data_IF_430232181247
#
_entry.id   IF_430232181247
#
_cell.length_a   1.000
_cell.length_b   1.000
_cell.length_c   1.000
_cell.angle_alpha   90.00
_cell.angle_beta   90.00
_cell.angle_gamma   90.00
#
_symmetry.space_group_name_H-M   'P 1'
#
loop_
_entity.id
_entity.type
_entity.pdbx_description
1 polymer ?
#
# COMPACT_ATOMS: atom_id res chain seq x y z
N UNK A 1 -17.55 18.93 5.37
CA UNK A 1 -16.77 18.07 4.49
C UNK A 1 -16.23 19.03 3.28
N UNK A 2 -14.95 19.58 3.68
CA UNK A 2 -14.12 20.50 2.89
C UNK A 2 -13.27 19.62 1.93
N UNK A 3 -13.05 18.98 1.22
CA UNK A 3 -12.05 18.55 0.54
C UNK A 3 -10.63 19.46 0.44
N UNK A 4 -9.15 18.94 0.91
CA UNK A 4 -8.37 19.77 0.07
C UNK A 4 -8.53 20.06 -1.05
N UNK A 5 -8.63 21.82 -1.08
CA UNK A 5 -9.12 23.04 -2.63
C UNK A 5 -8.08 22.34 -3.48
N UNK A 6 -7.12 21.68 -3.42
CA UNK A 6 -5.53 21.61 -3.89
C UNK A 6 -5.84 20.23 -4.55
N UNK A 7 -6.64 19.56 -4.01
CA UNK A 7 -6.67 17.81 -4.76
C UNK A 7 -7.56 17.77 -5.87
N UNK A 8 -8.51 18.63 -5.92
CA UNK A 8 -9.68 19.04 -6.66
C UNK A 8 -9.32 19.51 -8.29
N UNK A 9 -7.95 20.03 -8.17
CA UNK A 9 -7.61 20.96 -9.41
C UNK A 9 -6.61 20.54 -10.20
N UNK A 10 -6.50 19.17 -9.76
CA UNK A 10 -5.63 18.32 -10.55
C UNK A 10 -6.81 16.84 -11.63
N UNK A 11 -7.82 17.05 -11.33
CA UNK A 11 -8.64 16.06 -12.10
C UNK A 11 -8.96 16.30 -13.37
N UNK A 12 -9.05 18.04 -13.23
CA UNK A 12 -9.58 18.75 -14.76
C UNK A 12 -8.14 19.18 -15.73
N UNK A 13 -7.13 18.79 -15.00
CA UNK A 13 -5.63 18.73 -16.01
C UNK A 13 -5.28 17.49 -17.13
N UNK A 14 -6.33 16.23 -16.86
CA UNK A 14 -5.75 15.22 -17.80
C UNK A 14 -5.31 15.53 -19.34
N UNK A 15 -3.48 14.90 -18.87
CA UNK A 15 -2.62 15.75 -19.20
C UNK A 15 -2.46 15.11 -20.94
N UNK A 16 -1.87 16.62 -21.67
CA UNK A 16 -1.76 16.11 -23.02
C UNK A 16 -1.04 14.74 -23.03
N UNK A 17 -1.95 13.37 -23.69
CA UNK A 17 -1.18 12.16 -23.93
C UNK A 17 -0.04 12.23 -24.21
N UNK A 18 0.94 12.21 -23.62
CA UNK A 18 2.69 11.60 -23.76
C UNK A 18 2.93 10.51 -24.47
N UNK A 19 3.47 10.35 -25.93
CA UNK A 19 3.58 9.75 -26.49
C UNK A 19 4.50 8.67 -25.83
N UNK A 20 4.62 7.52 -25.98
CA UNK A 20 5.93 6.47 -25.10
C UNK A 20 6.85 6.59 -26.59
N UNK A 21 7.83 7.26 -26.18
CA UNK A 21 9.22 7.78 -26.45
C UNK A 21 10.26 6.28 -26.00
N UNK A 22 9.70 5.01 -27.09
CA UNK A 22 10.64 3.84 -26.74
C UNK A 22 12.30 3.87 -26.61
N UNK A 23 12.81 4.65 -27.33
CA UNK A 23 14.24 5.31 -27.19
C UNK A 23 14.60 5.93 -25.90
N UNK A 24 14.14 6.37 -25.40
CA UNK A 24 14.50 7.40 -24.35
C UNK A 24 13.53 7.01 -23.09
N UNK A 25 12.50 6.55 -22.87
CA UNK A 25 11.58 5.94 -22.21
C UNK A 25 11.65 4.49 -21.81
N UNK A 26 11.26 4.12 -20.89
CA UNK A 26 10.82 2.55 -20.28
C UNK A 26 9.76 2.60 -19.09
N UNK A 27 8.75 1.49 -19.35
CA UNK A 27 7.27 1.45 -19.41
C UNK A 27 7.74 0.67 -17.77
N UNK A 28 7.33 1.29 -16.78
CA UNK A 28 7.27 0.64 -15.12
C UNK A 28 5.63 0.66 -14.88
N UNK A 29 5.75 -1.14 -14.64
CA UNK A 29 4.11 -1.18 -14.10
C UNK A 29 4.22 -1.32 -11.97
N UNK A 30 3.19 -0.75 -11.98
CA UNK A 30 3.04 -0.27 -10.68
C UNK A 30 1.78 -1.17 -9.41
N UNK A 31 2.14 -1.85 -8.80
CA UNK A 31 0.95 -2.57 -8.27
C UNK A 31 0.67 -1.68 -6.53
N UNK A 32 1.96 -1.22 -6.01
CA UNK A 32 2.07 -0.79 -4.74
C UNK A 32 1.31 0.37 -4.70
N UNK A 33 2.52 1.31 -3.64
CA UNK A 33 2.31 2.34 -2.99
C UNK A 33 2.91 3.54 -4.10
N UNK A 34 3.40 3.44 -5.28
CA UNK A 34 3.45 4.21 -6.20
C UNK A 34 2.25 4.84 -7.40
N UNK A 35 1.48 3.92 -7.29
CA UNK A 35 0.52 4.28 -7.42
C UNK A 35 0.02 5.49 -7.31
N UNK A 36 -1.28 6.03 -7.89
CA UNK A 36 -2.25 7.40 -8.09
C UNK A 36 -2.90 7.26 -6.46
N UNK A 37 -3.19 8.58 -5.85
CA UNK A 37 -3.43 8.53 -4.74
C UNK A 37 -2.65 7.97 -2.97
N UNK A 38 -1.83 7.16 -3.65
CA UNK A 38 -1.02 6.23 -2.76
C UNK A 38 0.01 7.85 -1.78
N UNK A 39 0.52 7.91 -0.84
CA UNK A 39 1.21 8.45 0.30
C UNK A 39 3.30 8.29 -0.82
N UNK A 40 3.54 7.43 -1.25
CA UNK A 40 4.66 7.66 -2.21
C UNK A 40 4.68 7.76 -3.78
N UNK A 41 3.10 8.07 -4.30
CA UNK A 41 2.90 8.50 -5.16
C UNK A 41 3.93 9.75 -5.41
N UNK A 42 4.33 10.68 -4.97
CA UNK A 42 5.08 11.82 -5.48
C UNK A 42 6.45 11.54 -5.73
N UNK A 43 7.12 10.27 -5.73
CA UNK A 43 8.32 10.08 -6.29
C UNK A 43 7.81 9.65 -7.45
N UNK A 44 7.15 9.48 -8.26
CA UNK A 44 6.62 9.40 -9.69
C UNK A 44 5.97 10.70 -9.97
N UNK A 45 5.96 12.01 -9.25
CA UNK A 45 5.56 13.21 -9.40
C UNK A 45 7.26 14.06 -9.96
N UNK A 46 7.96 13.27 -10.73
CA UNK A 46 9.38 13.91 -11.38
C UNK A 46 9.05 14.47 -12.66
N UNK A 47 9.70 15.53 -13.22
CA UNK A 47 9.67 15.34 -14.50
C UNK A 47 10.11 14.24 -14.89
N UNK A 48 10.06 13.75 -16.21
CA UNK A 48 10.16 12.47 -16.87
C UNK A 48 9.40 11.09 -16.73
N UNK A 49 8.53 11.35 -15.40
CA UNK A 49 7.40 10.05 -15.25
C UNK A 49 5.91 10.70 -15.65
N UNK A 50 5.56 9.67 -16.20
CA UNK A 50 4.28 10.00 -16.31
C UNK A 50 3.57 9.23 -16.30
N UNK A 51 1.98 8.75 -15.61
CA UNK A 51 0.67 7.95 -15.97
C UNK A 51 0.72 7.88 -17.27
N UNK A 52 0.42 6.75 -17.91
CA UNK A 52 -0.05 6.40 -19.34
C UNK A 52 -1.32 5.80 -19.35
N UNK A 53 -1.35 4.23 -18.43
CA UNK A 53 -3.04 3.97 -18.67
C UNK A 53 -3.04 2.42 -17.38
N UNK A 54 -3.96 2.57 -16.57
CA UNK A 54 -4.16 1.37 -16.03
C UNK A 54 -3.75 -0.42 -16.61
N UNK A 55 -3.31 -1.48 -15.82
CA UNK A 55 -3.29 -2.66 -16.61
C UNK A 55 -2.67 -3.99 -15.43
N UNK A 56 -2.76 -5.18 -15.85
CA UNK A 56 -3.14 -6.08 -15.23
C UNK A 56 -2.33 -7.39 -16.13
N UNK A 57 -1.52 -7.84 -15.16
CA UNK A 57 -0.35 -8.78 -15.53
C UNK A 57 -0.53 -9.32 -16.66
N UNK A 58 0.25 -9.87 -17.39
CA UNK A 58 -0.15 -11.42 -18.22
C UNK A 58 -0.52 -12.45 -17.70
N UNK A 59 0.80 -12.48 -17.00
CA UNK A 59 0.73 -13.80 -16.26
C UNK A 59 0.53 -13.90 -14.78
N UNK A 60 -0.05 -15.17 -13.98
CA UNK A 60 -0.18 -14.67 -12.58
C UNK A 60 0.72 -14.76 -11.74
N UNK A 61 0.35 -14.05 -10.55
CA UNK A 61 1.39 -13.66 -9.77
C UNK A 61 1.14 -13.96 -8.57
N UNK A 62 1.68 -14.03 -6.86
CA UNK A 62 1.63 -14.16 -5.96
C UNK A 62 1.60 -13.15 -5.47
N UNK A 63 0.54 -11.78 -5.21
CA UNK A 63 0.47 -10.80 -4.42
C UNK A 63 -0.20 -10.74 -2.82
N UNK A 64 0.51 -10.27 -2.12
CA UNK A 64 -0.13 -10.64 -1.09
C UNK A 64 0.44 -8.94 0.40
N UNK A 65 -0.47 -9.01 1.13
CA UNK A 65 0.02 -8.21 2.16
C UNK A 65 1.35 -8.50 3.14
N UNK A 66 2.39 -7.85 3.52
CA UNK A 66 3.22 -8.90 4.48
C UNK A 66 2.93 -7.91 6.20
N UNK A 67 2.26 -8.69 6.73
CA UNK A 67 1.76 -8.15 8.17
C UNK A 67 3.04 -8.21 8.98
N UNK A 68 4.12 -8.83 8.45
CA UNK A 68 5.25 -8.72 9.76
C UNK A 68 6.21 -7.25 9.07
N UNK A 69 5.79 -6.64 8.12
CA UNK A 69 6.34 -5.55 7.49
C UNK A 69 5.60 -4.69 6.95
N UNK A 70 5.05 -4.13 8.19
CA UNK A 70 3.74 -3.02 7.75
C UNK A 70 2.68 -2.93 6.46
N UNK A 71 2.32 -4.45 6.76
CA UNK A 71 1.46 -4.42 5.81
C UNK A 71 1.56 -3.91 4.39
N UNK A 72 2.70 -3.86 3.60
CA UNK A 72 2.98 -3.16 2.89
C UNK A 72 2.66 -4.51 1.56
N UNK A 73 1.97 -3.88 0.35
CA UNK A 73 1.94 -5.06 -0.65
C UNK A 73 3.52 -5.88 -1.48
N UNK A 74 3.44 -6.63 -1.27
CA UNK A 74 4.45 -7.52 -1.68
C UNK A 74 4.10 -8.73 -2.88
N UNK A 75 4.97 -8.50 -4.40
CA UNK A 75 4.53 -9.14 -5.37
C UNK A 75 5.70 -10.03 -5.70
N UNK A 76 5.51 -11.80 -5.52
CA UNK A 76 6.14 -12.65 -5.76
C UNK A 76 6.72 -13.14 -7.97
N UNK A 77 7.90 -12.74 -7.86
CA UNK A 77 7.97 -13.34 -9.52
C UNK A 77 7.22 -14.90 -9.71
N UNK A 78 6.16 -15.05 -11.13
CA UNK A 78 5.65 -15.66 -11.81
C UNK A 78 6.58 -16.71 -12.42
N UNK A 79 6.04 -18.21 -11.98
CA UNK A 79 6.64 -19.65 -11.99
C UNK A 79 6.89 -20.02 -10.37
N UNK A 80 6.16 -19.89 -9.89
CA UNK A 80 6.14 -20.70 -8.68
C UNK A 80 5.50 -22.04 -8.94
N UNK A 81 5.96 -22.90 -9.75
CA UNK A 81 5.37 -24.68 -9.87
C UNK A 81 6.01 -24.92 -8.21
N UNK A 82 5.43 -24.50 -7.14
CA UNK A 82 5.43 -24.60 -5.73
C UNK A 82 4.15 -24.52 -5.42
N UNK A 83 4.16 -24.80 -4.15
CA UNK A 83 2.96 -24.80 -3.55
C UNK A 83 1.74 -23.23 -3.42
N UNK A 84 2.15 -22.34 -4.17
CA UNK A 84 1.25 -21.19 -4.32
C UNK A 84 0.70 -20.85 -5.69
N UNK A 85 0.47 -22.11 -6.49
CA UNK A 85 -0.08 -22.04 -7.67
C UNK A 85 -1.17 -21.38 -7.94
N UNK A 86 -2.38 -22.23 -6.76
CA UNK A 86 -3.62 -22.00 -6.32
C UNK A 86 -4.04 -20.35 -5.51
N UNK A 87 -3.05 -19.60 -5.31
CA UNK A 87 -3.30 -18.47 -4.79
C UNK A 87 -2.91 -17.56 -6.28
N UNK A 88 -2.03 -17.62 -6.47
CA UNK A 88 -1.89 -16.72 -7.61
C UNK A 88 -2.95 -15.67 -8.75
N UNK A 89 -3.11 -15.05 -8.87
CA UNK A 89 -3.63 -14.25 -9.54
C UNK A 89 -3.28 -12.98 -10.57
N UNK A 90 -3.72 -12.30 -11.79
CA UNK A 90 -3.22 -11.55 -12.41
C UNK A 90 -3.61 -9.93 -11.80
N UNK A 91 -2.32 -9.64 -11.30
CA UNK A 91 -2.32 -8.43 -10.80
C UNK A 91 -2.57 -7.08 -11.48
N UNK A 92 -3.94 -6.39 -10.96
CA UNK A 92 -4.38 -4.91 -11.18
C UNK A 92 -3.46 -3.83 -10.62
N UNK A 93 -2.99 -2.95 -12.17
CA UNK A 93 -1.99 -1.70 -11.59
C UNK A 93 -2.25 -0.65 -12.28
N UNK A 94 -1.52 -0.12 -12.33
CA UNK A 94 -1.21 1.32 -13.20
C UNK A 94 0.83 0.88 -14.13
N UNK A 95 0.39 1.96 -15.23
CA UNK A 95 1.57 1.35 -16.25
C UNK A 95 2.19 2.76 -16.27
N UNK A 96 3.08 3.51 -16.14
CA UNK A 96 4.01 4.72 -16.00
C UNK A 96 5.30 4.83 -17.23
N UNK A 97 5.37 5.75 -18.17
CA UNK A 97 5.96 5.88 -18.75
C UNK A 97 7.35 6.75 -18.53
N UNK A 98 8.30 6.06 -18.23
CA UNK A 98 9.51 6.73 -17.12
C UNK A 98 10.88 6.73 -18.24
N UNK A 99 11.31 7.99 -18.21
CA UNK A 99 12.56 8.46 -18.66
C UNK A 99 14.25 7.59 -18.25
N UNK A 100 14.65 6.59 -18.86
CA UNK A 100 15.49 6.36 -18.71
C UNK A 100 16.24 6.29 -17.79
N UNK A 101 17.21 7.45 -17.93
CA UNK A 101 17.78 8.45 -17.11
C UNK A 101 17.31 8.54 -15.56
N UNK A 102 16.14 7.90 -15.21
CA UNK A 102 15.31 7.99 -14.00
C UNK A 102 14.90 6.47 -13.17
N UNK A 103 15.88 5.55 -14.28
CA UNK A 103 15.19 4.40 -13.28
C UNK A 103 16.14 3.86 -12.87
N UNK A 104 17.21 4.69 -12.55
CA UNK A 104 18.33 4.47 -11.24
C UNK A 104 17.73 4.92 -10.10
N UNK A 105 17.43 6.05 -10.46
CA UNK A 105 16.44 6.65 -9.27
C UNK A 105 15.68 6.16 -8.51
N UNK A 106 14.44 5.27 -9.23
CA UNK A 106 13.62 4.34 -8.87
C UNK A 106 13.98 3.19 -7.91
N UNK A 107 15.23 2.79 -8.56
CA UNK A 107 15.74 1.51 -8.31
C UNK A 107 16.26 2.01 -6.32
N UNK A 108 17.21 2.96 -6.87
CA UNK A 108 17.63 3.71 -5.25
C UNK A 108 16.57 3.74 -4.22
N UNK A 109 15.10 4.24 -4.68
CA UNK A 109 14.17 4.36 -3.82
C UNK A 109 13.40 3.04 -3.09
N UNK A 110 12.97 2.07 -4.37
CA UNK A 110 13.30 0.48 -4.02
C UNK A 110 14.12 -0.41 -3.04
N UNK A 111 15.27 0.24 -3.54
CA UNK A 111 16.40 -0.51 -2.58
C UNK A 111 16.51 -1.50 -3.49
N UNK A 112 16.79 -1.75 -4.73
CA UNK A 112 17.09 -2.45 -5.39
C UNK A 112 19.01 -2.44 -5.60
N UNK A 113 19.23 -3.56 -5.46
CA UNK A 113 18.60 -5.39 -5.02
C UNK A 113 18.29 -5.94 -3.64
N UNK A 114 18.39 -5.08 -2.74
CA UNK A 114 18.57 -5.96 -1.70
C UNK A 114 16.80 -5.96 -0.96
N UNK A 115 16.18 -5.02 -1.43
CA UNK A 115 14.33 -5.41 -0.92
C UNK A 115 13.91 -6.01 -1.85
N UNK A 116 13.86 -4.79 -3.30
CA UNK A 116 12.90 -6.02 -4.20
C UNK A 116 13.89 -6.06 -5.18
N UNK A 117 13.53 -7.03 -6.37
CA UNK A 117 14.31 -7.21 -7.82
C UNK A 117 13.46 -6.53 -8.64
N UNK A 118 14.62 -5.72 -9.60
CA UNK A 118 13.69 -5.49 -10.66
C UNK A 118 13.52 -6.45 -12.34
N UNK A 119 12.69 -6.64 -12.57
CA UNK A 119 12.07 -7.50 -13.58
C UNK A 119 11.47 -7.06 -14.86
N UNK A 120 11.33 -7.70 -16.06
CA UNK A 120 10.80 -7.07 -17.31
C UNK A 120 9.59 -8.46 -17.26
N UNK A 121 8.31 -7.92 -17.02
CA UNK A 121 7.26 -9.07 -17.21
C UNK A 121 6.11 -8.30 -18.51
N UNK A 122 5.31 -9.13 -19.38
CA UNK A 122 4.13 -8.65 -19.69
C UNK A 122 3.23 -8.12 -19.00
N UNK A 123 2.27 -7.20 -19.31
CA UNK A 123 0.78 -6.45 -19.07
C UNK A 123 -0.03 -6.13 -20.11
N UNK A 124 -1.28 -6.21 -19.72
CA UNK A 124 -1.83 -6.06 -20.55
C UNK A 124 -3.28 -4.75 -20.78
N UNK A 125 -2.79 -3.64 -21.24
CA UNK A 125 -3.21 -2.24 -20.88
C UNK A 125 -4.13 -1.92 -21.20
N UNK A 126 -5.18 -1.70 -20.04
CA UNK A 126 -6.82 -1.71 -20.15
C UNK A 126 -7.51 -0.92 -21.07
N UNK A 127 -6.64 0.79 -21.68
CA UNK A 127 -7.50 1.32 -22.46
C UNK A 127 -6.92 1.01 -24.30
N UNK A 128 -6.12 0.42 -24.44
CA UNK A 128 -5.79 0.08 -26.27
C UNK A 128 -5.76 -1.83 -26.06
N UNK A 129 -6.12 -2.16 -24.86
CA UNK A 129 -5.86 -4.23 -24.92
C UNK A 129 -4.85 -4.36 -25.75
N UNK A 130 -3.62 -4.04 -25.58
CA UNK A 130 -2.09 -4.21 -25.69
C UNK A 130 -1.95 -5.20 -24.71
N UNK A 131 -0.80 -5.87 -25.79
CA UNK A 131 0.62 -6.54 -24.67
C UNK A 131 1.86 -5.68 -24.64
N UNK A 132 2.28 -5.22 -23.57
CA UNK A 132 2.84 -4.55 -23.25
C UNK A 132 4.10 -5.06 -22.46
N UNK A 133 5.48 -5.28 -22.43
CA UNK A 133 7.07 -5.25 -22.23
C UNK A 133 7.10 -4.12 -20.59
N UNK A 134 6.93 -4.24 -19.81
CA UNK A 134 7.02 -3.53 -18.31
C UNK A 134 8.32 -3.80 -17.68
N UNK A 135 9.01 -2.76 -16.78
CA UNK A 135 9.55 -3.36 -15.77
C UNK A 135 8.84 -3.13 -14.22
N UNK A 136 8.88 -4.18 -13.71
CA UNK A 136 8.42 -4.53 -12.20
C UNK A 136 9.69 -4.88 -11.19
N UNK A 137 8.78 -4.22 -9.86
CA UNK A 137 9.54 -4.35 -8.55
C UNK A 137 8.82 -5.46 -7.79
N UNK A 138 9.67 -6.53 -7.89
CA UNK A 138 9.49 -8.16 -7.29
C UNK A 138 10.24 -7.90 -5.82
N UNK A 139 9.41 -8.54 -4.88
CA UNK A 139 9.62 -8.79 -3.51
C UNK A 139 10.63 -9.64 -3.61
N UNK A 140 11.73 -9.32 -2.74
CA UNK A 140 12.90 -10.54 -2.62
C UNK A 140 12.47 -11.13 -1.39
N UNK A 141 11.39 -12.42 -1.27
CA UNK A 141 11.46 -13.12 -0.47
C UNK A 141 12.58 -13.44 0.91
N UNK A 142 12.50 -13.37 1.70
CA UNK A 142 12.76 -13.69 3.00
C UNK A 142 12.96 -14.92 3.45
N UNK A 143 13.81 -15.73 4.28
CA UNK A 143 13.35 -17.20 4.69
C UNK A 143 12.24 -17.23 5.57
N UNK A 144 12.12 -16.17 6.23
CA UNK A 144 10.74 -15.54 7.29
C UNK A 144 9.37 -15.86 6.48
N UNK A 145 9.61 -15.06 5.45
CA UNK A 145 8.34 -14.59 4.46
C UNK A 145 8.06 -16.06 3.54
N UNK A 146 8.86 -16.48 2.71
CA UNK A 146 8.49 -18.00 2.15
C UNK A 146 8.21 -18.72 3.48
N UNK A 147 8.22 -19.19 4.73
CA UNK A 147 7.64 -19.67 5.50
C UNK A 147 5.85 -19.16 6.29
N UNK A 148 5.81 -18.13 6.20
CA UNK A 148 4.99 -17.36 6.27
C UNK A 148 3.82 -17.72 4.76
N UNK A 149 4.48 -17.40 3.76
CA UNK A 149 3.65 -18.04 2.43
C UNK A 149 3.05 -19.85 2.67
N UNK A 150 3.90 -20.10 2.79
CA UNK A 150 3.83 -22.04 3.02
C UNK A 150 2.84 -22.25 4.83
N UNK A 151 2.70 -21.41 5.21
CA UNK A 151 2.10 -21.78 6.75
C UNK A 151 0.39 -21.27 6.24
N UNK A 152 -0.21 -20.67 5.25
CA UNK A 152 -0.67 -20.05 4.36
C UNK A 152 -1.43 -18.69 5.50
N UNK A 153 -0.50 -17.73 6.65
CA UNK A 153 -0.64 -16.50 7.24
C UNK A 153 -0.26 -15.67 6.52
N UNK A 154 -1.32 -15.22 5.41
CA UNK A 154 -1.21 -14.27 4.39
C UNK A 154 -2.36 -13.39 3.66
N UNK A 155 -3.10 -12.89 3.31
CA UNK A 155 -4.10 -12.30 2.74
C UNK A 155 -3.20 -12.03 1.49
N UNK A 156 -4.08 -12.80 0.59
CA UNK A 156 -3.68 -12.29 -1.03
C UNK A 156 -4.17 -11.79 -1.40
N UNK A 157 -4.20 -10.69 -2.60
CA UNK A 157 -5.46 -9.79 -3.39
C UNK A 157 -4.61 -9.94 -5.18
N UNK A 158 -5.60 -9.57 -6.01
CA UNK A 158 -5.11 -9.06 -7.74
C UNK A 158 -5.26 -8.02 -7.05
N UNK A 159 -5.41 -7.29 -6.39
CA UNK A 159 -5.88 -5.66 -6.63
C UNK A 159 -5.06 -4.50 -5.19
N UNK A 160 -4.33 -4.08 -4.90
CA UNK A 160 -3.80 -3.21 -3.55
C UNK A 160 -4.96 -2.07 -4.08
N UNK A 161 -5.70 -1.42 -3.43
CA UNK A 161 -6.67 -0.48 -3.49
C UNK A 161 -5.86 0.37 -2.50
N UNK A 162 -6.45 1.72 -2.47
CA UNK A 162 -6.37 3.03 -1.24
C UNK A 162 -6.68 2.63 -0.43
N UNK A 163 -8.43 2.19 -0.24
CA UNK A 163 -9.16 1.31 1.21
C UNK A 163 -8.37 0.37 1.90
N UNK A 164 -7.97 -0.20 1.07
CA UNK A 164 -7.08 -1.15 1.58
C UNK A 164 -5.83 -0.95 2.44
N UNK A 165 -4.87 -0.10 1.55
CA UNK A 165 -3.87 0.84 2.28
C UNK A 165 -4.31 1.55 3.53
N UNK A 166 -5.44 2.28 3.63
CA UNK A 166 -5.47 3.15 4.48
C UNK A 166 -6.20 1.89 6.01
N UNK A 167 -6.84 1.01 5.33
CA UNK A 167 -7.75 0.24 6.71
C UNK A 167 -5.71 -0.89 7.40
N UNK A 168 -4.93 -0.85 6.79
CA UNK A 168 -3.95 -1.69 6.82
C UNK A 168 -2.66 -1.36 6.76
N UNK A 169 -2.44 -0.23 6.35
CA UNK A 169 -0.95 -0.04 6.38
C UNK A 169 -0.44 1.35 7.43
N UNK A 170 1.16 1.13 7.67
CA UNK A 170 1.88 1.33 8.85
C UNK A 170 2.77 2.43 8.20
N UNK A 171 2.98 3.46 8.05
CA UNK A 171 3.53 4.16 7.72
C UNK A 171 5.48 4.32 8.21
N UNK A 172 7.12 4.40 7.42
CA UNK A 172 7.84 4.62 8.19
C UNK A 172 8.06 5.93 8.64
N UNK A 173 8.52 5.99 10.13
CA UNK A 173 8.73 7.25 11.54
C UNK A 173 9.64 7.78 10.40
N UNK A 174 9.39 8.89 10.03
CA UNK A 174 10.75 10.34 8.98
C UNK A 174 10.00 10.27 7.80
N UNK A 175 8.41 9.49 7.45
CA UNK A 175 7.95 9.99 5.60
C UNK A 175 6.81 10.33 6.31
N UNK A 176 6.60 11.58 6.89
CA UNK A 176 5.06 12.09 7.91
C UNK A 176 4.67 13.44 6.72
N UNK A 177 5.49 13.78 5.35
CA UNK A 177 4.98 14.74 4.58
C UNK A 177 4.08 13.77 3.56
N UNK A 178 2.44 14.06 3.88
CA UNK A 178 1.39 13.30 3.33
C UNK A 178 0.36 12.29 4.41
N UNK A 179 0.38 12.63 5.31
CA UNK A 179 -0.77 11.90 6.24
C UNK A 179 -1.99 13.08 5.51
N UNK A 180 -2.68 12.22 5.33
CA UNK A 180 -4.27 12.94 5.29
C UNK A 180 -4.68 12.53 6.84
N UNK A 181 -4.72 13.71 7.22
CA UNK A 181 -5.24 14.01 8.93
C UNK A 181 -6.75 12.87 8.72
N UNK A 182 -6.87 11.70 8.75
CA UNK A 182 -7.99 10.91 9.68
C UNK A 182 -8.72 11.84 11.00
N UNK A 183 -9.44 12.58 10.95
CA UNK A 183 -10.34 13.18 11.74
C UNK A 183 -10.98 12.09 12.73
N UNK A 184 -10.87 11.25 12.67
CA UNK A 184 -12.03 10.11 13.32
C UNK A 184 -12.45 10.73 14.91
N UNK A 185 -13.81 11.52 14.49
CA UNK A 185 -14.83 11.83 15.61
C UNK A 185 -15.46 10.67 16.06
N UNK A 186 -15.02 9.27 16.28
CA UNK A 186 -15.79 8.44 16.31
C UNK A 186 -15.02 7.37 17.54
N UNK A 187 -13.52 7.60 18.15
CA UNK A 187 -12.78 6.95 19.25
C UNK A 187 -12.76 7.56 20.09
N UNK A 188 -13.93 8.26 21.26
CA UNK A 188 -13.84 9.40 22.08
C UNK A 188 -14.84 8.33 23.16
N UNK A 189 -15.01 6.97 23.50
CA UNK A 189 -15.98 6.96 25.00
C UNK A 189 -15.01 6.12 25.79
N UNK A 190 -14.55 7.00 26.76
CA UNK A 190 -14.12 6.41 28.39
C UNK A 190 -12.98 5.07 28.33
N UNK A 191 -11.59 5.64 28.71
CA UNK A 191 -10.89 4.96 29.47
C UNK A 191 -10.32 6.26 30.44
N UNK A 192 -11.33 6.26 31.03
CA UNK A 192 -10.58 7.09 32.63
C UNK A 192 -10.67 5.93 33.40
N UNK A 193 -9.51 6.23 34.05
CA UNK A 193 -8.74 5.07 35.05
C UNK A 193 -8.16 6.88 35.67
N UNK A 194 -8.16 6.69 36.90
CA UNK A 194 -7.72 7.32 37.74
C UNK A 194 -8.31 7.11 39.63
N UNK A 195 -7.36 6.47 40.10
CA UNK A 195 -7.04 5.93 41.08
C UNK A 195 -7.13 7.27 42.44
N UNK A 196 -7.54 7.47 43.32
CA UNK A 196 -6.83 7.87 44.57
C UNK A 196 -7.58 8.70 45.46
N UNK A 197 -7.71 8.50 46.81
CA UNK A 197 -7.86 8.81 48.20
C UNK A 197 -8.57 8.33 49.17
N UNK A 198 -7.76 7.83 49.76
CA UNK A 198 -8.07 7.65 51.65
C UNK A 198 -8.74 8.68 52.33
N UNK A 199 -9.46 8.19 53.04
CA UNK A 199 -9.73 8.90 54.15
C UNK A 199 -10.74 8.17 55.33
N UNK A 200 -10.72 7.90 56.26
CA UNK A 200 -11.58 7.89 57.75
C UNK A 200 -12.27 8.50 58.27
N UNK A 201 -13.44 8.43 58.89
CA UNK A 201 -13.84 8.86 60.07
C UNK A 201 -15.79 8.52 60.14
N UNK A 202 -15.32 7.82 61.37
CA UNK A 202 -16.30 7.15 62.34
C UNK A 202 -17.77 7.93 62.61
N UNK A 203 -19.01 7.81 63.28
CA UNK A 203 -19.32 7.89 64.35
C UNK A 203 -21.20 6.91 64.16
N UNK A 204 -21.55 6.51 64.60
CA UNK A 204 -22.51 6.29 65.34
C UNK A 204 -23.80 6.77 65.35
N UNK A 205 -24.78 6.25 65.61
CA UNK A 205 -25.75 5.16 66.32
C UNK A 205 -27.24 4.85 65.69
N UNK A 206 -27.96 3.85 66.09
CA UNK A 206 -29.48 3.90 66.46
C UNK A 206 -29.98 4.34 65.79
N UNK A 207 -31.59 3.72 66.04
CA UNK A 207 -32.42 2.40 66.58
C UNK A 207 -33.73 2.98 65.92
N UNK A 208 -34.34 1.70 65.67
CA UNK A 208 -35.46 0.97 65.96
C UNK A 208 -36.42 0.64 65.36
N UNK A 209 -37.18 -0.66 66.24
CA UNK A 209 -38.12 -1.51 66.04
C UNK A 209 -38.31 -2.48 64.49
N UNK A 210 -38.51 -3.79 65.03
CA UNK A 210 -39.42 -4.56 65.92
C UNK A 210 -39.56 -6.20 65.76
N UNK A 211 -39.44 -6.96 66.72
CA UNK A 211 -39.48 -7.99 66.91
C UNK A 211 -41.05 -8.52 67.29
N UNK A 212 -41.24 -9.69 66.89
CA UNK A 212 -41.85 -11.12 67.38
C UNK A 212 -41.66 -12.47 66.02
#
# INVERSE_FOLDING_TARGET
MTLCEDCEKDRASLGSSRTVDFEKDVLVFSYGTLKRGFCNHFNVHKVGISYWQDAVTTEPHVMFLDSTNRHRPCLVPGEHSGPFSDVSSHVGGELYCVKKSLLGSLDAFERVPMHYMRMTIGVLGCSDKKRHNCEVYFTKLSVAQSKLLENGHFQTMDFYSLDVHLMSYCPRSGNVKGQIEITDSRCSLEAEDTSRGEDETRVEMEQMFGAM
#
